data_IF_339471052224
#
_entry.id   IF_339471052224
#
_cell.length_a   1.000
_cell.length_b   1.000
_cell.length_c   1.000
_cell.angle_alpha   90.00
_cell.angle_beta   90.00
_cell.angle_gamma   90.00
#
_symmetry.space_group_name_H-M   'P 1'
#
loop_
_entity.id
_entity.type
_entity.pdbx_description
1 polymer ?
#
# COMPACT_ATOMS: atom_id res chain seq x y z
N UNK A 1 2.56 9.56 -20.85
CA UNK A 1 2.12 9.11 -22.23
C UNK A 1 0.53 9.41 -22.26
N UNK A 2 0.23 9.27 -23.34
CA UNK A 2 -1.43 9.67 -23.45
C UNK A 2 -1.49 8.43 -23.27
N UNK A 3 -2.70 8.47 -22.12
CA UNK A 3 -3.62 7.13 -21.99
C UNK A 3 -4.89 8.03 -22.58
N UNK A 4 -5.96 6.40 -23.16
CA UNK A 4 -7.51 7.17 -23.62
C UNK A 4 -8.41 6.77 -21.99
N UNK A 5 -8.93 7.44 -21.41
CA UNK A 5 -9.91 7.03 -20.73
C UNK A 5 -11.37 7.73 -21.32
N UNK A 6 -12.35 6.55 -20.94
CA UNK A 6 -13.81 6.91 -20.80
C UNK A 6 -14.45 7.09 -19.50
N UNK A 7 -15.34 8.40 -19.44
CA UNK A 7 -15.94 8.71 -18.51
C UNK A 7 -17.52 7.76 -18.55
N UNK A 8 -18.16 8.11 -17.28
CA UNK A 8 -19.89 7.53 -17.07
C UNK A 8 -20.30 8.04 -18.28
N UNK A 9 -20.31 9.69 -18.40
CA UNK A 9 -20.95 10.02 -19.47
C UNK A 9 -20.46 10.26 -21.02
N UNK A 10 -20.14 8.73 -21.41
CA UNK A 10 -19.29 8.11 -22.25
C UNK A 10 -18.30 8.53 -22.84
N UNK A 11 -18.17 10.26 -22.64
CA UNK A 11 -16.99 10.87 -23.49
C UNK A 11 -15.91 10.26 -23.15
N UNK A 12 -14.79 9.97 -24.32
CA UNK A 12 -13.80 9.56 -24.64
C UNK A 12 -12.87 11.17 -24.42
N UNK A 13 -11.54 10.64 -23.82
CA UNK A 13 -10.79 11.47 -23.76
C UNK A 13 -9.06 11.09 -23.66
N UNK A 14 -8.16 11.92 -23.85
CA UNK A 14 -7.06 11.27 -23.44
C UNK A 14 -6.29 12.18 -22.57
N UNK A 15 -5.56 11.50 -21.69
CA UNK A 15 -4.96 12.42 -20.25
C UNK A 15 -3.19 11.82 -20.36
N UNK A 16 -2.65 12.55 -20.24
CA UNK A 16 -1.01 12.63 -20.27
C UNK A 16 -0.78 11.84 -18.77
N UNK A 17 -0.72 10.88 -18.97
CA UNK A 17 -0.31 9.94 -17.10
C UNK A 17 1.33 9.17 -17.56
N UNK A 18 2.26 9.66 -17.03
CA UNK A 18 3.62 9.14 -17.21
C UNK A 18 3.60 7.75 -16.58
N UNK A 19 4.84 7.15 -17.19
CA UNK A 19 4.68 5.89 -17.09
C UNK A 19 5.55 5.86 -15.17
N UNK A 20 6.21 7.26 -14.88
CA UNK A 20 6.69 7.02 -13.58
C UNK A 20 7.12 8.43 -13.36
N UNK A 21 6.27 8.93 -12.01
CA UNK A 21 6.66 9.62 -11.28
C UNK A 21 7.92 9.69 -10.07
N UNK A 22 8.76 10.96 -9.90
CA UNK A 22 10.10 11.24 -8.80
C UNK A 22 9.34 12.02 -7.90
N UNK A 23 9.40 11.77 -6.22
CA UNK A 23 8.52 12.44 -5.81
C UNK A 23 9.30 13.59 -5.16
N UNK A 24 11.03 13.11 -5.05
CA UNK A 24 12.12 13.83 -4.66
C UNK A 24 11.88 15.25 -5.66
N UNK A 25 11.93 15.48 -6.37
CA UNK A 25 11.78 16.07 -7.50
C UNK A 25 9.80 17.08 -7.37
N UNK A 26 8.90 16.31 -6.75
CA UNK A 26 7.88 17.02 -6.98
C UNK A 26 6.87 16.54 -5.60
N UNK A 27 6.96 17.59 -4.48
CA UNK A 27 6.17 17.54 -3.24
C UNK A 27 4.76 17.13 -3.52
N UNK A 28 4.56 17.29 -4.59
CA UNK A 28 2.80 17.41 -4.93
C UNK A 28 2.03 16.13 -5.02
N UNK A 29 3.14 15.21 -5.49
CA UNK A 29 2.53 14.07 -5.71
C UNK A 29 2.56 13.12 -4.51
N UNK A 30 3.91 13.12 -3.75
CA UNK A 30 3.47 12.84 -2.07
C UNK A 30 2.39 12.47 -1.70
N UNK A 31 1.86 14.32 -1.34
CA UNK A 31 0.46 14.96 -1.21
C UNK A 31 -0.77 14.20 -1.57
N UNK A 32 -0.48 14.31 -3.01
CA UNK A 32 -1.89 13.53 -3.75
C UNK A 32 -2.21 11.95 -3.06
N UNK A 33 -1.07 11.55 -3.14
CA UNK A 33 -1.20 9.62 -2.87
C UNK A 33 -1.62 10.16 -1.50
N UNK A 34 -1.22 11.08 -0.84
CA UNK A 34 -1.76 10.17 0.86
C UNK A 34 -3.12 11.13 1.15
N UNK A 35 -3.29 12.16 0.13
CA UNK A 35 -5.03 12.36 0.17
C UNK A 35 -6.01 11.75 -0.60
N UNK A 36 -5.39 10.44 -1.43
CA UNK A 36 -6.00 9.66 -2.39
C UNK A 36 -6.39 10.48 -3.75
N UNK A 37 -6.27 11.44 -3.81
CA UNK A 37 -6.58 12.83 -5.08
C UNK A 37 -5.66 11.92 -6.39
N UNK A 38 -4.58 11.22 -6.21
CA UNK A 38 -3.10 10.92 -6.77
C UNK A 38 -4.49 9.88 -8.26
N UNK A 39 -3.56 10.34 -9.57
CA UNK A 39 -4.27 9.85 -11.15
C UNK A 39 -5.81 10.47 -10.82
N UNK A 40 -6.21 11.25 -9.95
CA UNK A 40 -7.74 11.88 -10.09
C UNK A 40 -7.92 12.63 -11.47
N UNK A 41 -8.38 12.27 -12.21
CA UNK A 41 -8.70 13.42 -13.38
C UNK A 41 -10.14 13.84 -13.89
N UNK A 42 -10.29 15.00 -14.08
CA UNK A 42 -11.45 15.59 -14.57
C UNK A 42 -12.37 15.39 -16.04
N UNK A 43 -13.69 14.84 -15.75
CA UNK A 43 -14.07 14.69 -17.46
C UNK A 43 -14.26 16.09 -18.09
N UNK A 44 -13.25 16.51 -19.31
CA UNK A 44 -14.20 18.08 -19.28
C UNK A 44 -15.62 17.92 -20.29
N UNK A 45 -15.71 16.79 -20.24
CA UNK A 45 -17.74 16.99 -20.79
C UNK A 45 -18.65 17.49 -19.34
N UNK A 46 -18.21 16.31 -18.63
CA UNK A 46 -19.17 16.66 -17.71
C UNK A 46 -18.56 16.59 -15.88
N UNK A 47 -17.67 17.13 -15.40
CA UNK A 47 -16.87 17.82 -14.62
C UNK A 47 -16.75 16.43 -13.58
N UNK A 48 -17.39 15.02 -14.02
CA UNK A 48 -17.32 13.99 -12.95
C UNK A 48 -15.13 13.92 -13.05
N UNK A 49 -15.45 13.95 -11.38
CA UNK A 49 -13.75 13.14 -11.26
C UNK A 49 -13.72 11.98 -11.34
N UNK A 50 -12.76 11.42 -12.31
CA UNK A 50 -12.22 10.29 -12.73
C UNK A 50 -10.91 9.18 -11.75
N UNK A 51 -11.06 8.17 -11.11
CA UNK A 51 -9.83 7.84 -10.42
C UNK A 51 -9.21 6.50 -11.07
N UNK A 52 -8.86 6.42 -11.97
CA UNK A 52 -8.21 5.61 -13.54
C UNK A 52 -6.77 4.61 -12.96
N UNK A 53 -7.01 3.81 -12.28
CA UNK A 53 -5.45 3.31 -11.54
C UNK A 53 -4.87 2.88 -13.12
N UNK A 54 -3.47 2.89 -13.72
CA UNK A 54 -2.98 2.73 -14.14
C UNK A 54 -1.43 2.05 -13.60
N UNK A 55 -0.59 1.26 -13.91
CA UNK A 55 0.89 0.74 -13.83
C UNK A 55 1.97 1.52 -14.03
N UNK A 56 2.03 2.36 -12.54
CA UNK A 56 2.98 3.36 -12.31
C UNK A 56 4.15 3.18 -11.86
N UNK A 57 5.41 3.52 -12.16
CA UNK A 57 6.37 3.56 -11.01
C UNK A 57 7.01 4.89 -10.47
N UNK A 58 6.82 4.71 -8.49
CA UNK A 58 7.02 5.72 -7.87
C UNK A 58 8.38 6.20 -7.06
N UNK A 59 9.10 6.52 -7.64
CA UNK A 59 11.18 6.73 -7.57
C UNK A 59 10.99 8.10 -6.73
N UNK A 60 12.43 8.05 -6.48
CA UNK A 60 12.76 9.22 -5.20
C UNK A 60 12.27 8.79 -4.38
N UNK A 61 12.37 7.89 -3.57
CA UNK A 61 12.51 7.38 -1.96
C UNK A 61 14.08 7.75 -1.80
N UNK A 62 14.30 8.22 -0.60
CA UNK A 62 15.48 7.94 -0.28
C UNK A 62 15.90 6.90 0.44
N UNK A 63 17.15 6.25 -0.18
CA UNK A 63 17.52 4.66 0.95
C UNK A 63 17.98 5.22 2.00
N UNK A 64 16.64 4.62 3.01
CA UNK A 64 16.83 5.10 4.81
C UNK A 64 16.44 3.50 5.50
N UNK A 65 16.11 3.89 6.72
CA UNK A 65 15.34 2.75 7.16
C UNK A 65 13.92 1.80 6.57
N UNK A 66 13.63 2.69 5.47
CA UNK A 66 12.38 2.09 5.05
C UNK A 66 12.50 0.59 3.87
N UNK A 67 13.85 0.29 3.83
CA UNK A 67 14.21 -0.58 3.30
C UNK A 67 13.86 -0.75 1.58
N UNK A 68 13.44 -0.04 0.67
CA UNK A 68 13.39 0.60 -0.32
C UNK A 68 13.42 1.78 -0.69
N UNK A 69 13.63 1.83 -2.36
CA UNK A 69 14.09 3.50 -3.11
C UNK A 69 12.73 3.84 -4.14
N UNK A 70 11.82 2.37 -4.42
CA UNK A 70 10.84 3.02 -5.62
C UNK A 70 9.88 1.81 -4.92
N UNK A 71 8.66 2.48 -5.69
CA UNK A 71 7.12 1.46 -5.53
C UNK A 71 6.67 1.79 -7.01
N UNK A 72 6.19 0.47 -7.21
CA UNK A 72 5.25 -0.15 -8.29
C UNK A 72 4.04 0.10 -8.08
N UNK A 73 3.11 0.82 -8.27
CA UNK A 73 1.98 1.10 -8.30
C UNK A 73 1.34 -0.26 -9.34
N UNK A 74 0.21 -1.06 -9.10
CA UNK A 74 -0.18 -1.97 -9.85
C UNK A 74 -1.58 -1.74 -9.29
N UNK A 75 -2.70 -1.46 -10.42
CA UNK A 75 -3.99 -1.90 -10.30
C UNK A 75 -4.47 -2.81 -9.50
N UNK A 76 -6.09 -2.35 -8.42
CA UNK A 76 -6.30 -3.41 -8.12
C UNK A 76 -7.01 -4.72 -9.14
N UNK A 77 -7.77 -3.79 -9.83
CA UNK A 77 -8.30 -5.36 -11.11
C UNK A 77 -6.89 -6.31 -11.41
N UNK A 78 -5.97 -5.50 -10.91
CA UNK A 78 -4.84 -6.77 -11.40
C UNK A 78 -4.25 -7.46 -10.47
N UNK A 79 -4.70 -7.43 -9.47
CA UNK A 79 -4.55 -8.22 -8.38
C UNK A 79 -4.31 -9.50 -8.51
N UNK A 80 -5.40 -10.54 -8.87
CA UNK A 80 -5.31 -11.63 -9.09
C UNK A 80 -4.35 -12.22 -10.02
N UNK A 81 -4.28 -11.24 -10.90
CA UNK A 81 -3.29 -11.75 -12.29
C UNK A 81 -1.34 -11.36 -11.64
N UNK A 82 -1.52 -10.11 -10.45
CA UNK A 82 0.00 -10.37 -10.33
C UNK A 82 0.45 -11.57 -9.14
N UNK A 83 -0.59 -12.01 -8.32
CA UNK A 83 -0.63 -12.74 -7.39
C UNK A 83 -0.32 -13.79 -7.78
N UNK A 84 -1.24 -14.16 -9.21
CA UNK A 84 -1.21 -15.70 -9.50
C UNK A 84 0.27 -16.03 -10.35
N UNK A 85 0.87 -14.89 -10.70
CA UNK A 85 2.27 -14.69 -11.37
C UNK A 85 2.26 -14.32 -12.68
N UNK A 86 0.55 -14.64 -13.49
CA UNK A 86 0.38 -13.98 -14.38
C UNK A 86 0.56 -12.65 -15.66
N UNK A 87 1.08 -11.90 -14.12
CA UNK A 87 1.59 -10.58 -14.56
C UNK A 87 2.30 -10.00 -13.49
N UNK A 88 3.51 -9.96 -14.16
CA UNK A 88 4.68 -8.88 -13.35
C UNK A 88 5.54 -7.65 -13.65
N UNK A 89 6.28 -6.90 -12.42
CA UNK A 89 6.48 -5.84 -12.52
C UNK A 89 7.78 -5.73 -11.68
N UNK A 90 8.85 -4.52 -12.56
CA UNK A 90 9.77 -4.48 -12.15
C UNK A 90 10.40 -3.68 -10.66
N UNK A 91 9.42 -2.89 -9.83
CA UNK A 91 9.15 -2.42 -8.75
C UNK A 91 10.05 -2.80 -7.49
N UNK A 92 10.96 -2.52 -6.95
CA UNK A 92 11.49 -3.06 -5.83
C UNK A 92 10.93 -2.95 -4.88
N UNK A 93 9.24 -2.15 -4.62
CA UNK A 93 8.23 -2.43 -3.81
C UNK A 93 6.83 -2.60 -5.05
N UNK A 94 5.76 -3.46 -4.50
CA UNK A 94 4.59 -3.54 -5.13
C UNK A 94 3.40 -3.42 -4.24
N UNK A 95 2.83 -1.97 -4.78
CA UNK A 95 1.51 -1.53 -4.07
C UNK A 95 0.26 -1.94 -4.95
N UNK A 96 -0.60 -2.75 -4.47
CA UNK A 96 -1.54 -3.25 -5.31
C UNK A 96 -3.07 -2.07 -4.64
N UNK A 97 -3.24 -1.62 -5.58
CA UNK A 97 -4.60 -0.84 -5.78
C UNK A 97 -4.20 0.46 -4.61
N UNK A 98 -4.68 1.70 -4.58
CA UNK A 98 -4.75 3.06 -3.97
C UNK A 98 -4.28 2.63 -2.43
N UNK A 99 -5.29 2.23 -2.01
CA UNK A 99 -5.29 1.72 -0.30
C UNK A 99 -3.69 1.65 0.22
N UNK A 100 -2.71 0.50 -0.13
CA UNK A 100 -1.91 -0.14 -0.62
C UNK A 100 -0.65 0.70 -0.39
N UNK A 101 -0.58 1.66 -1.82
CA UNK A 101 0.16 2.74 -2.51
C UNK A 101 0.35 3.91 -0.85
N UNK A 102 -1.21 4.41 -0.49
CA UNK A 102 -0.93 5.40 0.17
C UNK A 102 -0.33 4.80 1.17
N UNK A 103 -0.77 3.92 1.90
CA UNK A 103 0.34 3.40 3.29
C UNK A 103 2.16 3.15 2.78
N UNK A 104 2.28 2.44 2.33
CA UNK A 104 3.52 1.98 1.86
C UNK A 104 4.14 4.22 2.00
N UNK A 105 3.33 4.77 0.87
CA UNK A 105 4.13 6.16 1.28
C UNK A 105 3.74 6.96 2.51
N UNK A 106 2.93 6.56 3.69
CA UNK A 106 2.90 7.25 5.01
C UNK A 106 3.81 6.69 5.73
N UNK A 107 3.98 5.45 5.43
CA UNK A 107 5.43 4.45 5.96
C UNK A 107 6.68 4.91 5.73
N UNK A 108 6.87 5.33 4.36
CA UNK A 108 7.92 6.16 4.18
C UNK A 108 7.92 7.58 4.66
N UNK A 109 6.76 8.19 4.72
CA UNK A 109 6.96 9.49 5.33
C UNK A 109 7.42 9.68 6.79
N UNK A 110 6.91 8.44 7.28
CA UNK A 110 7.02 8.14 8.55
C UNK A 110 8.26 7.54 9.06
N UNK A 111 9.32 7.32 8.03
CA UNK A 111 10.09 6.54 8.69
C UNK A 111 10.53 5.13 8.85
N UNK A 112 8.80 4.48 8.86
CA UNK A 112 8.78 2.89 9.01
C UNK A 112 9.19 2.17 8.07
N UNK A 113 9.99 1.20 8.32
CA UNK A 113 10.19 -0.12 8.00
C UNK A 113 9.03 -0.87 7.29
N UNK A 114 8.66 -1.10 6.29
CA UNK A 114 7.37 -1.70 5.43
C UNK A 114 6.92 -3.31 6.34
N UNK A 115 8.50 -3.94 6.52
CA UNK A 115 8.00 -5.30 6.77
C UNK A 115 8.25 -5.29 8.30
N UNK A 116 8.61 -4.49 8.88
CA UNK A 116 8.40 -4.11 10.46
C UNK A 116 6.85 -3.98 11.01
N UNK A 117 6.22 -2.98 10.25
CA UNK A 117 4.46 -2.83 10.17
C UNK A 117 3.94 -3.84 9.90
N UNK A 118 4.15 -4.62 8.17
CA UNK A 118 3.85 -5.83 8.10
C UNK A 118 3.61 -6.89 9.53
N UNK A 119 4.54 -7.10 10.49
CA UNK A 119 4.73 -8.27 10.94
C UNK A 119 3.79 -7.30 12.05
N UNK A 120 3.24 -6.27 12.43
CA UNK A 120 2.72 -6.15 13.61
C UNK A 120 1.25 -6.05 13.61
N UNK A 121 0.93 -5.85 11.92
CA UNK A 121 -0.21 -6.28 11.38
C UNK A 121 -0.46 -7.72 11.54
N UNK A 122 0.41 -8.28 11.04
CA UNK A 122 0.30 -10.28 11.27
C UNK A 122 -0.04 -10.49 13.09
N UNK A 123 0.70 -9.56 13.91
CA UNK A 123 0.30 -9.89 15.21
C UNK A 123 -0.84 -9.74 15.86
N UNK A 124 -1.12 -8.56 15.17
CA UNK A 124 -2.52 -7.99 15.35
C UNK A 124 -3.97 -9.09 14.83
N UNK A 125 -3.82 -9.19 13.83
CA UNK A 125 -4.65 -10.20 12.72
C UNK A 125 -4.88 -11.67 13.86
N UNK A 126 -3.74 -12.48 14.00
CA UNK A 126 -3.50 -13.44 15.16
C UNK A 126 -4.57 -13.64 16.12
N UNK A 127 -4.58 -12.33 16.99
CA UNK A 127 -5.09 -12.24 18.25
C UNK A 127 -6.84 -12.12 17.99
N UNK A 128 -7.34 -12.24 16.73
CA UNK A 128 -8.63 -11.81 16.48
C UNK A 128 -9.63 -12.81 16.18
N UNK A 129 -10.44 -13.01 16.48
CA UNK A 129 -11.63 -14.61 16.60
C UNK A 129 -11.76 -14.69 15.15
N UNK A 130 -11.71 -13.60 14.39
CA UNK A 130 -12.75 -13.16 13.10
C UNK A 130 -12.02 -12.56 12.08
N UNK A 131 -11.27 -13.01 11.09
CA UNK A 131 -10.06 -12.46 9.80
C UNK A 131 -10.99 -12.04 8.44
N UNK A 132 -11.85 -12.78 8.40
CA UNK A 132 -12.34 -12.89 7.03
C UNK A 132 -12.94 -11.40 6.46
N UNK A 133 -12.22 -10.68 5.38
CA UNK A 133 -12.86 -9.29 5.08
C UNK A 133 -11.93 -8.51 6.10
N UNK A 134 -11.03 -8.69 7.05
CA UNK A 134 -10.25 -7.80 8.13
C UNK A 134 -9.07 -7.13 7.10
N UNK A 135 -8.79 -5.61 7.42
CA UNK A 135 -7.95 -4.99 6.62
C UNK A 135 -7.37 -4.32 7.79
N UNK A 136 -6.14 -4.07 8.07
CA UNK A 136 -5.41 -3.07 9.16
C UNK A 136 -4.09 -2.51 8.34
N UNK A 137 -4.77 -1.12 8.37
CA UNK A 137 -4.32 -0.06 8.13
C UNK A 137 -3.06 0.93 8.86
N UNK A 138 -1.87 1.00 8.65
CA UNK A 138 -1.16 2.00 9.27
C UNK A 138 -1.41 3.29 9.15
N UNK A 139 -1.91 4.13 10.28
CA UNK A 139 -3.02 5.65 10.37
C UNK A 139 -1.94 6.68 10.42
N UNK A 140 -1.18 6.45 11.68
CA UNK A 140 -0.03 7.63 12.24
C UNK A 140 1.22 7.46 13.01
N UNK A 141 2.02 8.14 13.75
CA UNK A 141 2.60 7.68 14.83
C UNK A 141 2.04 9.27 15.80
N UNK A 142 1.64 8.14 16.72
CA UNK A 142 1.46 9.51 17.81
C UNK A 142 2.18 9.05 19.09
N UNK A 143 2.68 10.60 19.77
CA UNK A 143 3.30 10.61 21.14
C UNK A 143 3.94 8.68 21.86
N UNK A 144 4.66 8.66 20.62
CA UNK A 144 5.36 7.09 21.32
C UNK A 144 4.23 5.94 20.89
N UNK A 145 3.73 5.89 19.94
CA UNK A 145 2.57 4.86 19.61
C UNK A 145 2.31 4.66 18.18
N UNK A 146 2.28 3.78 17.23
CA UNK A 146 1.91 3.56 16.00
C UNK A 146 0.28 3.35 16.50
N UNK A 147 -0.29 3.78 15.45
CA UNK A 147 -1.66 3.83 15.78
C UNK A 147 -1.99 3.12 13.90
N UNK A 148 -2.77 2.11 13.99
CA UNK A 148 -3.46 1.15 13.18
C UNK A 148 -5.45 1.25 13.49
N UNK A 149 -5.56 1.72 11.64
CA UNK A 149 -6.79 1.34 11.73
C UNK A 149 -7.44 -0.15 11.06
N UNK A 150 -8.03 -1.09 12.23
CA UNK A 150 -9.14 -1.93 11.44
C UNK A 150 -10.38 -2.07 10.60
N UNK A 151 -10.30 -2.13 9.79
CA UNK A 151 -11.80 -2.15 8.81
C UNK A 151 -12.37 -3.58 8.93
N UNK A 152 -13.61 -3.93 8.82
CA UNK A 152 -14.64 -5.28 8.33
C UNK A 152 -14.83 -5.95 9.84
N UNK A 153 -14.49 -5.17 10.52
CA UNK A 153 -14.40 -6.15 12.23
C UNK A 153 -16.56 -6.08 12.57
N UNK A 154 -16.86 -4.58 12.10
CA UNK A 154 -18.17 -4.51 12.04
C UNK A 154 -18.57 -3.50 10.78
N UNK A 155 -20.00 -3.98 9.62
CA UNK A 155 -20.54 -3.08 9.48
C UNK A 155 -20.59 -1.85 9.63
N UNK A 156 -19.49 -0.46 9.34
CA UNK A 156 -19.42 0.75 9.56
C UNK A 156 -18.46 1.48 10.44
N UNK A 157 -17.75 0.39 11.37
CA UNK A 157 -16.81 0.79 12.27
C UNK A 157 -15.73 0.65 11.83
N UNK A 158 -14.75 1.56 12.38
CA UNK A 158 -13.36 1.20 12.15
C UNK A 158 -12.74 1.16 13.58
N UNK A 159 -11.77 0.00 13.89
CA UNK A 159 -11.21 -0.51 14.79
C UNK A 159 -9.86 0.29 15.42
N UNK A 160 -9.75 0.94 16.04
CA UNK A 160 -8.34 1.20 16.65
C UNK A 160 -7.54 0.41 17.27
N UNK A 161 -6.03 0.69 16.92
CA UNK A 161 -5.21 -0.19 17.63
C UNK A 161 -3.86 0.65 17.84
N UNK A 162 -3.42 1.07 18.81
CA UNK A 162 -2.07 2.27 19.11
C UNK A 162 -1.14 0.86 19.80
N UNK A 163 0.02 0.89 19.25
CA UNK A 163 1.15 0.09 19.10
C UNK A 163 2.03 0.59 19.59
N UNK A 164 2.49 0.46 21.19
CA UNK A 164 4.36 0.95 21.94
C UNK A 164 5.20 1.15 20.88
N UNK A 165 5.77 2.13 20.63
CA UNK A 165 7.00 2.44 19.87
C UNK A 165 8.18 1.27 20.43
N UNK A 166 8.29 1.06 21.45
CA UNK A 166 8.80 -0.21 21.75
C UNK A 166 8.62 -1.25 21.45
N UNK A 167 7.57 -1.56 21.11
CA UNK A 167 7.16 -3.18 20.51
C UNK A 167 7.74 -2.85 18.79
N UNK A 168 7.46 -1.92 18.34
CA UNK A 168 7.78 -1.72 16.53
C UNK A 168 9.64 -1.51 16.56
N UNK A 169 10.37 -0.85 17.69
CA UNK A 169 11.50 -1.10 17.83
C UNK A 169 11.80 -2.46 17.64
N UNK A 170 11.36 -3.28 18.44
CA UNK A 170 11.80 -4.56 19.20
C UNK A 170 11.88 -5.39 17.51
N UNK A 171 10.21 -5.32 17.26
CA UNK A 171 10.08 -5.68 15.78
C UNK A 171 10.66 -5.65 14.34
N UNK A 172 11.45 -4.73 14.38
CA UNK A 172 12.04 -3.61 12.93
C UNK A 172 13.72 -4.74 13.66
N UNK A 173 14.08 -4.57 14.39
CA UNK A 173 15.27 -5.25 15.24
C UNK A 173 15.60 -6.79 14.89
N UNK A 174 14.05 -7.42 15.20
CA UNK A 174 13.98 -9.20 14.62
C UNK A 174 13.65 -9.02 13.23
N UNK A 175 13.63 -8.36 12.32
CA UNK A 175 13.22 -8.63 11.15
C UNK A 175 14.35 -9.64 10.41
N UNK A 176 15.37 -9.67 11.02
CA UNK A 176 16.84 -10.46 10.14
C UNK A 176 16.88 -12.34 10.90
N UNK A 177 15.64 -11.94 11.53
CA UNK A 177 15.69 -13.67 11.98
C UNK A 177 14.39 -13.54 11.38
N UNK A 178 12.95 -12.88 11.64
CA UNK A 178 11.67 -13.10 10.83
C UNK A 178 11.74 -13.68 9.86
N UNK A 179 12.38 -13.09 8.97
CA UNK A 179 12.68 -13.78 7.47
C UNK A 179 13.16 -15.31 7.48
N UNK A 180 13.78 -15.90 8.39
CA UNK A 180 14.01 -17.36 8.24
C UNK A 180 12.38 -18.22 9.21
N UNK A 181 11.60 -17.30 9.29
CA UNK A 181 10.55 -18.12 9.98
C UNK A 181 9.45 -17.96 9.41
N UNK A 182 8.44 -19.36 9.55
CA UNK A 182 7.46 -19.15 8.48
C UNK A 182 6.18 -18.62 9.77
N UNK A 183 5.02 -17.52 9.41
CA UNK A 183 5.11 -17.34 7.89
C UNK A 183 5.71 -15.94 7.03
N UNK A 184 6.72 -15.41 8.44
CA UNK A 184 6.90 -14.11 8.04
C UNK A 184 7.90 -14.15 6.94
N UNK A 185 8.96 -15.34 6.77
CA UNK A 185 9.52 -15.39 5.12
C UNK A 185 8.40 -14.96 3.86
N UNK A 186 7.15 -15.77 3.65
CA UNK A 186 6.39 -15.46 2.65
C UNK A 186 5.62 -13.25 2.68
N UNK A 187 5.24 -13.56 3.99
CA UNK A 187 4.85 -11.79 4.04
C UNK A 187 6.03 -11.03 3.84
N UNK A 188 7.27 -11.39 4.05
CA UNK A 188 7.90 -10.41 4.06
C UNK A 188 9.34 -10.21 3.10
N UNK A 189 8.97 -11.27 2.09
CA UNK A 189 9.81 -11.23 1.49
C UNK A 189 9.81 -10.48 -0.19
N UNK A 190 10.84 -9.40 -0.83
CA UNK A 190 10.29 -8.30 -1.56
C UNK A 190 10.04 -8.95 -2.77
N UNK A 191 9.72 -8.44 -4.02
CA UNK A 191 8.91 -7.11 -4.12
C UNK A 191 7.34 -6.88 -3.91
N UNK A 192 6.55 -7.96 -3.34
CA UNK A 192 5.37 -7.45 -2.50
C UNK A 192 5.36 -8.26 -0.98
N UNK A 193 5.74 -6.82 -0.29
CA UNK A 193 5.75 -6.53 1.34
C UNK A 193 4.55 -6.87 1.87
N UNK A 194 3.63 -7.36 1.81
CA UNK A 194 2.24 -7.77 2.56
C UNK A 194 1.61 -8.70 3.68
N UNK A 195 1.03 -8.90 4.29
CA UNK A 195 -0.06 -9.90 4.90
C UNK A 195 -1.08 -10.45 4.31
N UNK A 196 -1.44 -9.84 3.22
CA UNK A 196 -2.38 -10.10 2.31
C UNK A 196 -2.07 -11.00 1.91
N UNK A 197 -0.62 -11.68 1.41
CA UNK A 197 -0.26 -12.74 1.03
C UNK A 197 -0.61 -14.24 1.74
N UNK A 198 -1.07 -13.74 2.77
CA UNK A 198 -1.68 -15.74 3.51
C UNK A 198 -2.94 -15.63 4.12
N UNK A 199 -3.59 -14.58 3.89
CA UNK A 199 -5.39 -14.12 3.90
C UNK A 199 -5.99 -15.24 2.75
N UNK A 200 -5.10 -15.48 1.71
CA UNK A 200 -5.53 -16.38 0.61
C UNK A 200 -5.14 -17.42 0.72
N UNK A 201 -4.36 -18.10 1.56
CA UNK A 201 -4.00 -19.85 1.88
C UNK A 201 -5.27 -20.25 2.37
N UNK A 202 -5.75 -19.74 2.97
CA UNK A 202 -7.01 -20.35 3.83
C UNK A 202 -8.29 -19.79 2.96
N UNK A 203 -8.59 -19.34 2.00
CA UNK A 203 -9.49 -19.47 0.72
C UNK A 203 -9.68 -20.26 0.32
N UNK A 204 -8.37 -21.46 -0.36
CA UNK A 204 -8.20 -22.43 -1.10
C UNK A 204 -8.42 -23.85 -0.22
#
# INVERSE_FOLDING_TARGET
MKRSLTCHCEHMFEADIPDSYDISRTSDIEESILNGSFLSIRCPKCGTLLKPEFPVRIIGFSASRCGYTDIQFVPELERDAYLLGKRSYSGGRIAIGMAELMEKVALYKAKLDDRAVEVLKYLLLEKMEATDGVRIFFSQTEKGTIEFHIHGLRSDKIGISKIPWALYQKVEADIPKRLKEDPFREILEPPYVSVTKISMEVAS
#
